data_IF_561890111456
#
_entry.id   IF_561890111456
#
_cell.length_a   1.000
_cell.length_b   1.000
_cell.length_c   1.000
_cell.angle_alpha   90.00
_cell.angle_beta   90.00
_cell.angle_gamma   90.00
#
_symmetry.space_group_name_H-M   'P 1'
#
loop_
_entity.id
_entity.type
_entity.pdbx_description
1 polymer ?
#
# COMPACT_ATOMS: atom_id res chain seq x y z
N UNK A 1 -20.54 3.64 -7.82
CA UNK A 1 -18.83 4.10 -6.98
C UNK A 1 -19.28 5.13 -6.46
N UNK A 2 -19.03 4.64 -4.93
CA UNK A 2 -19.16 5.45 -3.66
C UNK A 2 -17.68 5.00 -2.77
N UNK A 3 -16.65 5.83 -3.10
CA UNK A 3 -14.96 5.49 -3.11
C UNK A 3 -15.05 6.82 -1.42
N UNK A 4 -15.04 5.47 -0.17
CA UNK A 4 -14.40 6.42 1.14
C UNK A 4 -12.91 6.38 1.47
N UNK A 5 -12.64 7.39 0.92
CA UNK A 5 -11.75 7.98 1.42
C UNK A 5 -11.57 7.80 3.04
N UNK A 6 -9.92 6.80 3.83
CA UNK A 6 -9.54 6.39 5.05
C UNK A 6 -8.36 7.21 5.45
N UNK A 7 -7.92 7.52 6.36
CA UNK A 7 -6.78 7.55 7.09
C UNK A 7 -6.29 6.24 8.52
N UNK A 8 -5.99 5.50 7.99
CA UNK A 8 -5.61 4.31 9.23
C UNK A 8 -3.70 5.00 9.81
N UNK A 9 -3.82 4.32 11.13
CA UNK A 9 -2.55 4.77 11.68
C UNK A 9 -1.85 3.49 12.06
N UNK A 10 -0.26 3.24 11.53
CA UNK A 10 0.46 1.78 12.27
C UNK A 10 1.32 2.67 13.22
N UNK A 11 1.79 2.67 14.17
CA UNK A 11 3.03 2.99 14.52
C UNK A 11 3.41 4.60 14.47
N UNK A 12 2.53 5.30 14.71
CA UNK A 12 2.57 6.51 14.20
C UNK A 12 2.49 7.51 12.73
N UNK A 13 2.79 6.60 11.88
CA UNK A 13 2.15 6.45 11.02
C UNK A 13 1.36 6.56 10.16
N UNK A 14 1.00 7.40 9.20
CA UNK A 14 -0.35 7.26 8.18
C UNK A 14 -0.08 6.20 7.11
N UNK A 15 -1.05 5.89 7.31
CA UNK A 15 -1.37 4.99 5.59
C UNK A 15 -2.40 5.49 4.91
N UNK A 16 -2.73 5.70 3.69
CA UNK A 16 -3.83 6.21 2.93
C UNK A 16 -4.68 5.18 2.44
N UNK A 17 -6.01 5.15 2.96
CA UNK A 17 -6.99 3.75 2.16
C UNK A 17 -7.82 4.25 2.00
N UNK A 18 -8.95 3.20 0.63
CA UNK A 18 -9.93 3.93 0.10
C UNK A 18 -10.91 2.44 0.23
N UNK A 19 -11.76 2.29 0.61
CA UNK A 19 -13.23 1.89 0.90
C UNK A 19 -13.34 1.91 -0.89
N UNK A 20 -13.89 0.58 -1.46
CA UNK A 20 -14.77 1.20 -2.74
C UNK A 20 -15.60 0.03 -2.47
N UNK A 21 -16.91 0.33 -2.73
CA UNK A 21 -17.79 -0.08 -2.34
C UNK A 21 -18.52 -1.13 -3.38
N UNK A 22 -17.98 -0.73 -4.95
CA UNK A 22 -18.81 -2.02 -5.75
C UNK A 22 -17.83 -3.31 -5.69
N UNK A 23 -16.71 -3.41 -5.12
CA UNK A 23 -15.80 -4.62 -5.61
C UNK A 23 -16.09 -5.24 -3.49
N UNK A 24 -16.37 -3.77 -2.77
CA UNK A 24 -16.27 -4.45 -1.50
C UNK A 24 -14.84 -4.27 -0.80
N UNK A 25 -13.92 -3.88 -1.39
CA UNK A 25 -12.40 -4.28 -1.05
C UNK A 25 -11.59 -2.86 -0.49
N UNK A 26 -10.88 -2.84 0.55
CA UNK A 26 -9.96 -2.05 0.98
C UNK A 26 -8.76 -1.80 -0.14
N UNK A 27 -8.63 -1.16 -0.83
CA UNK A 27 -6.90 -0.52 -1.43
C UNK A 27 -6.38 0.60 -0.28
N UNK A 28 -4.88 0.43 -0.22
CA UNK A 28 -4.53 0.86 0.40
C UNK A 28 -2.74 1.42 -0.58
N UNK A 29 -2.07 2.47 0.06
CA UNK A 29 -1.52 2.92 -0.56
C UNK A 29 -0.13 2.40 -0.37
N UNK A 30 0.74 1.76 -1.58
CA UNK A 30 1.74 0.74 -1.55
C UNK A 30 2.90 1.98 -0.93
N UNK A 31 3.24 3.21 -1.36
CA UNK A 31 4.24 3.98 -1.22
C UNK A 31 3.78 4.35 0.44
N UNK A 32 2.94 4.38 1.03
CA UNK A 32 2.98 4.66 2.68
C UNK A 32 3.36 3.16 3.48
N UNK A 33 2.84 1.89 3.03
CA UNK A 33 2.92 0.72 3.22
C UNK A 33 4.70 0.33 2.95
N UNK A 34 5.09 0.58 2.01
CA UNK A 34 7.04 0.90 1.65
C UNK A 34 7.96 1.54 2.67
N UNK A 35 7.25 2.97 3.05
CA UNK A 35 7.70 3.48 3.76
C UNK A 35 7.91 3.09 5.35
N UNK A 36 6.47 2.14 5.82
CA UNK A 36 6.13 1.77 7.27
C UNK A 36 6.86 0.87 7.07
N UNK A 37 7.63 -0.38 6.02
CA UNK A 37 8.36 -1.76 6.18
C UNK A 37 9.58 -1.12 5.67
N UNK A 38 10.14 -0.21 5.44
CA UNK A 38 11.55 0.06 5.03
C UNK A 38 12.55 1.19 5.43
N UNK A 39 11.49 1.72 6.19
CA UNK A 39 11.90 2.77 7.01
C UNK A 39 12.72 4.21 5.88
N UNK A 40 12.61 3.76 4.53
CA UNK A 40 12.95 4.62 3.51
C UNK A 40 12.80 6.13 3.39
N UNK A 41 14.40 6.91 3.41
CA UNK A 41 14.34 8.61 2.74
C UNK A 41 13.39 8.60 1.93
N UNK A 42 13.22 7.82 0.85
CA UNK A 42 12.57 8.09 -0.38
C UNK A 42 11.48 6.61 -0.73
N UNK A 43 10.57 6.62 0.16
CA UNK A 43 9.55 5.58 -0.27
C UNK A 43 9.15 5.22 -1.58
N UNK A 44 8.77 6.38 -3.01
CA UNK A 44 9.14 6.00 -3.86
C UNK A 44 9.47 5.70 -5.29
N UNK A 45 10.98 6.38 -4.28
CA UNK A 45 12.22 5.66 -5.13
C UNK A 45 12.82 4.18 -4.61
N UNK A 46 12.49 3.49 -3.38
CA UNK A 46 12.89 2.90 -3.10
C UNK A 46 11.14 1.75 -3.82
N UNK A 47 10.21 1.68 -3.64
CA UNK A 47 9.30 1.50 -4.25
C UNK A 47 9.67 1.04 -5.74
N UNK A 48 9.85 1.94 -6.90
CA UNK A 48 10.25 1.88 -7.96
C UNK A 48 10.74 0.97 -8.62
N UNK A 49 12.50 1.03 -7.17
CA UNK A 49 13.42 0.44 -7.59
C UNK A 49 12.59 -1.54 -7.71
N UNK A 50 11.82 -1.62 -6.60
CA UNK A 50 11.43 -2.87 -6.24
C UNK A 50 10.42 -3.02 -7.47
N UNK A 51 9.57 -2.66 -7.87
CA UNK A 51 8.49 -2.81 -8.83
C UNK A 51 9.98 -3.30 -10.16
N UNK A 52 10.91 -2.91 -10.42
CA UNK A 52 11.69 -3.29 -11.52
C UNK A 52 12.30 -4.70 -11.19
N UNK A 53 12.15 -4.97 -10.14
CA UNK A 53 13.11 -6.41 -9.62
C UNK A 53 12.46 -7.26 -10.00
N UNK A 54 10.67 -7.13 -9.41
CA UNK A 54 9.64 -8.18 -9.18
C UNK A 54 9.03 -8.17 -10.99
N UNK A 55 9.33 -7.26 -11.31
CA UNK A 55 9.42 -7.62 -13.09
C UNK A 55 10.42 -8.10 -13.74
N UNK A 56 11.46 -8.35 -13.29
CA UNK A 56 12.30 -8.80 -14.28
C UNK A 56 12.65 -10.22 -13.53
N UNK A 57 12.22 -10.49 -11.90
CA UNK A 57 11.70 -12.00 -11.88
C UNK A 57 10.61 -12.47 -12.24
N UNK A 58 9.79 -11.56 -13.29
CA UNK A 58 8.56 -12.45 -13.36
C UNK A 58 7.29 -12.23 -13.17
N UNK A 59 7.45 -11.44 -11.78
CA UNK A 59 6.11 -11.15 -10.80
C UNK A 59 4.92 -10.63 -11.76
N UNK A 60 3.67 -10.81 -11.70
CA UNK A 60 2.41 -10.48 -12.07
C UNK A 60 2.43 -9.57 -10.97
N UNK A 61 2.90 -9.22 -10.04
CA UNK A 61 2.66 -8.46 -8.70
C UNK A 61 2.45 -6.95 -9.31
N UNK A 62 3.38 -6.62 -9.80
CA UNK A 62 3.61 -4.80 -9.93
C UNK A 62 2.79 -4.34 -11.34
N UNK A 63 2.95 -5.92 -12.25
CA UNK A 63 2.20 -5.02 -13.70
C UNK A 63 0.51 -4.92 -13.48
N UNK A 64 -0.22 -5.17 -12.52
CA UNK A 64 -1.68 -4.93 -12.24
C UNK A 64 -1.79 -4.12 -11.13
N UNK A 65 -1.03 -3.29 -10.74
CA UNK A 65 -1.20 -2.57 -9.96
C UNK A 65 -2.26 -1.13 -10.26
N UNK A 66 -3.56 -1.21 -9.43
CA UNK A 66 -4.64 -0.09 -9.21
C UNK A 66 -3.65 1.24 -9.29
N UNK A 67 -4.14 2.74 -9.64
CA UNK A 67 -3.48 3.74 -9.25
C UNK A 67 -5.15 4.66 -9.08
N UNK A 68 -5.21 4.95 -7.77
CA UNK A 68 -6.24 5.63 -7.16
C UNK A 68 -5.80 7.53 -6.76
N UNK A 69 -6.49 8.20 -6.83
CA UNK A 69 -6.01 9.76 -6.86
C UNK A 69 -6.02 9.63 -5.05
N UNK A 70 -4.90 9.57 -4.42
CA UNK A 70 -4.67 9.91 -2.82
C UNK A 70 -4.54 11.43 -2.55
N UNK A 71 -4.80 11.96 -1.34
CA UNK A 71 -4.53 13.21 -1.33
C UNK A 71 -2.74 13.23 -0.41
N UNK A 72 -2.26 14.39 -0.85
CA UNK A 72 -0.85 14.47 0.01
C UNK A 72 -0.77 15.42 0.79
N UNK A 73 0.54 15.38 1.32
CA UNK A 73 0.64 16.37 2.28
C UNK A 73 0.41 17.91 2.47
N UNK A 74 0.51 18.05 0.72
CA UNK A 74 0.04 19.21 0.35
C UNK A 74 -1.12 19.94 0.13
N UNK A 75 -2.14 19.10 0.47
CA UNK A 75 -3.42 18.91 0.30
C UNK A 75 -4.07 18.36 -1.30
N UNK A 76 -3.07 18.42 -2.28
CA UNK A 76 -3.78 17.81 -3.44
C UNK A 76 -3.97 16.25 -3.44
N UNK A 77 -4.30 16.11 -4.50
CA UNK A 77 -4.56 14.62 -5.11
C UNK A 77 -3.65 14.19 -6.29
N UNK A 78 -2.75 13.12 -5.76
CA UNK A 78 -2.17 12.29 -6.61
C UNK A 78 -2.13 11.15 -7.27
N UNK A 79 -2.15 10.63 -8.16
CA UNK A 79 -2.40 9.02 -8.27
C UNK A 79 -0.60 8.46 -7.98
N UNK A 80 -1.31 7.29 -7.30
CA UNK A 80 -0.66 6.96 -6.45
C UNK A 80 -0.86 5.16 -6.72
N UNK A 81 -0.24 4.08 -7.04
CA UNK A 81 -0.45 3.03 -6.83
C UNK A 81 -0.47 2.42 -5.69
N UNK A 82 -1.69 1.67 -5.87
CA UNK A 82 -2.79 1.08 -4.48
C UNK A 82 -2.97 -0.28 -4.65
N UNK A 83 -2.93 -1.73 -3.98
CA UNK A 83 -3.40 -2.70 -3.87
C UNK A 83 -4.56 -3.05 -2.87
N UNK A 84 -4.53 -3.92 -3.05
CA UNK A 84 -6.09 -4.68 -2.14
C UNK A 84 -5.31 -5.69 -1.12
N UNK A 85 -5.75 -5.62 0.33
CA UNK A 85 -5.57 -6.17 0.88
C UNK A 85 -4.71 -7.98 0.94
N UNK A 86 -5.15 -8.50 -0.31
CA UNK A 86 -4.80 -9.80 -1.21
C UNK A 86 -3.39 -9.40 -1.73
N UNK A 87 -3.50 -8.59 -2.50
CA UNK A 87 -2.30 -7.95 -3.55
C UNK A 87 -1.57 -7.85 -2.33
N UNK A 88 -1.28 -6.98 -0.90
CA UNK A 88 -0.69 -6.24 -0.13
C UNK A 88 0.27 -7.71 0.59
N UNK A 89 -0.32 -8.75 1.00
CA UNK A 89 0.08 -9.75 1.88
C UNK A 89 0.60 -10.71 0.74
N UNK A 90 0.98 -10.74 -0.37
CA UNK A 90 1.94 -11.39 -1.35
C UNK A 90 3.29 -10.56 -1.56
N UNK A 91 2.63 -8.90 -1.58
CA UNK A 91 3.62 -7.73 -1.81
C UNK A 91 4.75 -8.02 -0.47
N UNK A 92 4.23 -8.30 0.76
CA UNK A 92 4.85 -7.68 2.14
C UNK A 92 5.75 -8.75 2.38
N UNK A 93 5.58 -10.05 1.40
CA UNK A 93 6.83 -10.78 1.81
C UNK A 93 7.79 -10.95 0.50
N UNK A 94 8.07 -9.77 -0.19
CA UNK A 94 9.51 -9.27 -0.77
C UNK A 94 10.11 -8.28 0.28
N UNK A 95 9.69 -8.22 1.51
CA UNK A 95 10.26 -7.12 2.10
C UNK A 95 10.88 -7.99 3.02
N UNK A 96 12.16 -7.46 2.91
CA UNK A 96 13.00 -7.96 4.26
C UNK A 96 13.27 -6.97 5.62
N UNK A 97 11.83 -6.68 5.85
CA UNK A 97 11.58 -6.02 7.37
C UNK A 97 11.02 -6.80 8.52
N UNK A 98 11.49 -7.15 9.94
CA UNK A 98 10.79 -7.26 11.03
C UNK A 98 9.56 -6.97 11.49
N UNK A 99 8.99 -5.61 10.39
CA UNK A 99 8.16 -4.79 10.45
C UNK A 99 7.25 -5.34 9.92
N UNK A 100 7.43 -6.04 8.93
CA UNK A 100 6.23 -7.14 7.76
C UNK A 100 5.26 -7.72 8.70
N UNK A 101 5.39 -8.74 9.98
CA UNK A 101 4.42 -9.58 10.41
C UNK A 101 3.57 -8.64 11.35
N UNK A 102 4.39 -7.61 12.16
CA UNK A 102 3.55 -6.75 13.03
C UNK A 102 2.48 -5.97 12.04
N UNK A 103 2.78 -5.66 10.99
CA UNK A 103 2.13 -4.69 9.84
C UNK A 103 0.80 -5.74 8.95
N UNK A 104 1.12 -6.95 9.10
CA UNK A 104 0.15 -7.97 8.48
C UNK A 104 -1.17 -8.12 9.25
N UNK A 105 -0.77 -8.16 10.64
CA UNK A 105 -1.49 -8.11 11.65
C UNK A 105 -2.73 -7.07 11.26
N UNK A 106 -2.12 -6.26 11.56
CA UNK A 106 -2.50 -4.59 12.15
C UNK A 106 -3.74 -4.94 10.70
N UNK A 107 -2.90 -4.93 9.92
CA UNK A 107 -3.59 -5.11 8.29
C UNK A 107 -5.44 -5.71 8.32
N UNK A 108 -5.03 -6.91 8.96
CA UNK A 108 -5.97 -8.07 9.71
C UNK A 108 -7.14 -7.22 10.01
N UNK A 109 -6.78 -6.38 11.20
CA UNK A 109 -7.28 -5.60 12.15
C UNK A 109 -8.48 -4.75 11.84
N UNK A 110 -7.88 -3.97 10.65
CA UNK A 110 -8.43 -2.68 10.55
C UNK A 110 -9.11 -2.78 8.90
N UNK A 111 -9.40 -4.03 8.72
CA UNK A 111 -10.17 -4.81 7.14
C UNK A 111 -11.21 -5.40 7.49
N UNK A 112 -11.37 -6.28 8.91
CA UNK A 112 -12.49 -6.50 9.55
C UNK A 112 -13.94 -5.40 10.18
N UNK A 113 -12.81 -4.20 10.19
CA UNK A 113 -13.79 -3.25 10.87
C UNK A 113 -14.60 -2.40 9.91
#
# INVERSE_FOLDING_TARGET
MTKKEAIKIFEEKKVRTVWDDETEEWYFSIVDVVGILTDSVDDRKYWNKLKQRLKAEGSELVTNCHQLKLPASDGKYYKTDVATTRQLFRLIQSFPSPKAEPFKLWMVQVTIE
#
